data_IF_389379793035
#
_entry.id   IF_389379793035
#
_cell.length_a   1.000
_cell.length_b   1.000
_cell.length_c   1.000
_cell.angle_alpha   90.00
_cell.angle_beta   90.00
_cell.angle_gamma   90.00
#
_symmetry.space_group_name_H-M   'P 1'
#
loop_
_entity.id
_entity.type
_entity.pdbx_description
1 polymer ?
#
# COMPACT_ATOMS: atom_id res chain seq x y z
N UNK A 1 6.77 -24.84 -50.06
CA UNK A 1 5.79 -24.27 -49.35
C UNK A 1 5.96 -23.48 -48.43
N UNK A 2 6.05 -22.17 -48.40
CA UNK A 2 6.23 -21.24 -47.13
C UNK A 2 5.34 -21.64 -46.10
N UNK A 3 5.01 -21.76 -45.05
CA UNK A 3 4.42 -21.85 -43.50
C UNK A 3 4.62 -20.41 -42.86
N UNK A 4 4.08 -19.22 -42.81
CA UNK A 4 4.20 -18.07 -42.04
C UNK A 4 4.03 -18.14 -40.77
N UNK A 5 5.04 -17.22 -40.33
CA UNK A 5 4.44 -16.66 -38.71
C UNK A 5 4.65 -17.34 -37.57
N UNK A 6 5.16 -17.22 -36.68
CA UNK A 6 4.95 -16.16 -34.97
C UNK A 6 6.18 -16.08 -34.76
N UNK A 7 5.98 -14.42 -34.44
CA UNK A 7 7.16 -13.38 -33.68
C UNK A 7 6.16 -13.71 -32.40
N UNK A 8 7.30 -14.51 -32.02
CA UNK A 8 7.22 -14.57 -30.24
C UNK A 8 7.84 -13.36 -29.50
N UNK A 9 6.54 -12.37 -29.46
CA UNK A 9 6.78 -11.28 -28.48
C UNK A 9 7.25 -11.69 -26.86
N UNK A 10 7.61 -12.08 -26.29
CA UNK A 10 7.82 -12.14 -24.72
C UNK A 10 7.13 -11.31 -24.08
N UNK A 11 5.55 -11.85 -23.88
CA UNK A 11 4.69 -11.12 -23.01
C UNK A 11 5.51 -10.24 -21.54
N UNK A 12 5.03 -9.19 -22.30
CA UNK A 12 5.31 -8.32 -21.01
C UNK A 12 4.04 -8.48 -20.01
N UNK A 13 4.32 -9.97 -18.89
CA UNK A 13 3.42 -10.21 -18.29
C UNK A 13 3.70 -9.00 -17.00
N UNK A 14 2.75 -8.19 -16.76
CA UNK A 14 2.67 -7.38 -15.79
C UNK A 14 3.23 -7.60 -14.43
N UNK A 15 3.80 -7.63 -13.73
CA UNK A 15 4.56 -7.84 -12.93
C UNK A 15 4.32 -6.49 -11.94
N UNK A 16 3.12 -6.83 -12.28
CA UNK A 16 2.04 -5.78 -10.88
C UNK A 16 2.63 -6.72 -9.83
N UNK A 17 3.62 -6.22 -9.39
CA UNK A 17 4.25 -6.22 -7.67
C UNK A 17 2.98 -5.95 -6.63
N UNK A 18 2.75 -7.13 -6.24
CA UNK A 18 2.00 -6.97 -5.11
C UNK A 18 2.01 -5.87 -4.58
N UNK A 19 1.36 -4.79 -4.82
CA UNK A 19 1.29 -4.10 -3.29
C UNK A 19 1.68 -4.52 -1.97
N UNK A 20 2.73 -4.29 -1.50
CA UNK A 20 2.90 -4.89 -0.56
C UNK A 20 1.90 -4.37 0.81
N UNK A 21 1.20 -5.34 1.86
CA UNK A 21 0.55 -4.77 3.04
C UNK A 21 1.42 -3.81 3.91
N UNK A 22 0.45 -2.82 4.38
CA UNK A 22 1.15 -1.80 5.16
C UNK A 22 1.17 -2.69 6.32
N UNK A 23 1.80 -2.44 7.57
CA UNK A 23 2.11 -3.60 8.87
C UNK A 23 2.39 -2.25 9.44
N UNK A 24 2.13 -2.59 10.71
CA UNK A 24 2.57 -1.67 12.20
C UNK A 24 3.90 -1.02 11.92
N UNK A 25 5.12 -2.50 11.52
CA UNK A 25 6.45 -1.82 11.63
C UNK A 25 6.77 -0.60 10.42
N UNK A 26 5.49 -0.41 9.38
CA UNK A 26 5.71 0.46 8.19
C UNK A 26 5.56 1.54 9.10
N UNK A 27 3.77 1.71 9.50
CA UNK A 27 3.32 2.58 9.77
C UNK A 27 4.31 3.88 10.88
N UNK A 28 5.13 2.59 11.90
CA UNK A 28 6.09 3.25 12.78
C UNK A 28 7.71 3.72 12.24
N UNK A 29 7.67 3.20 10.99
CA UNK A 29 9.33 3.25 10.36
C UNK A 29 9.32 4.38 8.92
N UNK A 30 8.22 4.85 8.48
CA UNK A 30 8.07 5.64 7.15
C UNK A 30 6.64 6.63 7.62
N UNK A 31 7.26 7.61 6.94
CA UNK A 31 6.43 8.65 7.05
C UNK A 31 5.37 8.96 6.10
N UNK A 32 4.27 9.55 6.11
CA UNK A 32 3.04 9.15 5.05
C UNK A 32 3.38 9.71 4.02
N UNK A 33 4.47 10.27 3.35
CA UNK A 33 4.64 10.34 2.23
C UNK A 33 5.40 9.46 1.20
N UNK A 34 6.07 8.48 2.76
CA UNK A 34 6.98 7.39 2.33
C UNK A 34 6.14 5.90 2.13
N UNK A 35 4.99 5.92 2.65
CA UNK A 35 3.82 4.97 2.84
C UNK A 35 2.79 5.16 1.08
N UNK A 36 2.94 6.26 0.99
CA UNK A 36 2.23 6.78 -0.24
C UNK A 36 2.71 5.89 -1.52
N UNK A 37 4.30 5.95 -1.29
CA UNK A 37 5.29 6.20 -2.58
C UNK A 37 5.46 4.42 -2.79
N UNK A 38 5.57 3.45 -1.77
CA UNK A 38 5.54 2.57 -1.36
C UNK A 38 4.14 1.46 -1.87
N UNK A 39 3.39 2.22 -1.48
CA UNK A 39 1.93 1.62 -1.12
C UNK A 39 0.62 1.88 -1.90
N UNK A 40 1.40 2.79 -2.58
CA UNK A 40 0.14 4.07 -3.58
C UNK A 40 -0.83 4.38 -3.01
N UNK A 41 -1.98 4.69 -3.42
CA UNK A 41 -3.20 5.21 -2.50
C UNK A 41 -3.68 4.44 -1.98
N UNK A 42 -3.84 3.01 -2.11
CA UNK A 42 -4.24 1.85 -0.99
C UNK A 42 -3.68 2.09 0.18
N UNK A 43 -2.92 2.70 0.66
CA UNK A 43 -1.71 2.76 1.80
C UNK A 43 -2.83 3.19 2.79
N UNK A 44 -3.87 4.28 2.60
CA UNK A 44 -5.04 5.36 3.31
C UNK A 44 -5.96 3.84 3.77
N UNK A 45 -6.38 3.12 3.08
CA UNK A 45 -7.18 1.96 3.15
C UNK A 45 -6.65 1.04 4.05
N UNK A 46 -5.60 0.88 3.93
CA UNK A 46 -4.59 -0.50 4.68
C UNK A 46 -4.70 0.11 5.87
N UNK A 47 -4.22 1.65 6.25
CA UNK A 47 -4.46 2.04 7.70
C UNK A 47 -5.71 2.05 8.53
N UNK A 48 -6.76 2.22 7.51
CA UNK A 48 -7.83 1.97 8.30
C UNK A 48 -8.18 0.88 8.62
N UNK A 49 -7.72 -0.11 7.88
CA UNK A 49 -7.66 -1.91 8.05
C UNK A 49 -7.21 -2.04 9.35
N UNK A 50 -6.02 -1.48 9.80
CA UNK A 50 -5.15 -1.41 10.87
C UNK A 50 -5.84 -0.85 11.91
N UNK A 51 -6.28 0.71 11.78
CA UNK A 51 -7.19 1.01 13.18
C UNK A 51 -8.21 0.12 13.64
N UNK A 52 -8.93 -0.71 12.16
CA UNK A 52 -10.41 -1.25 12.76
C UNK A 52 -9.71 -2.55 13.84
N UNK A 53 -8.41 -3.17 13.04
CA UNK A 53 -7.68 -4.08 14.24
C UNK A 53 -7.29 -3.92 15.47
N UNK A 54 -6.84 -2.41 15.80
CA UNK A 54 -6.50 -2.08 16.69
C UNK A 54 -7.23 -2.06 18.12
N UNK A 55 -8.75 -1.15 17.29
CA UNK A 55 -10.08 -0.90 18.17
C UNK A 55 -10.12 -2.13 18.42
N UNK A 56 -10.65 -3.35 17.41
CA UNK A 56 -11.12 -4.55 17.87
C UNK A 56 -10.00 -5.40 19.18
N UNK A 57 -8.96 -5.16 19.15
CA UNK A 57 -8.29 -5.27 20.51
C UNK A 57 -8.16 -4.56 21.73
N UNK A 58 -8.60 -3.22 21.49
CA UNK A 58 -8.87 -2.39 22.24
C UNK A 58 -7.51 -1.63 22.95
N UNK A 59 -7.02 -1.46 22.00
CA UNK A 59 -5.15 -0.37 21.88
C UNK A 59 -5.18 0.70 21.58
N UNK A 60 -5.53 1.78 22.12
CA UNK A 60 -5.65 3.31 21.86
C UNK A 60 -4.76 4.07 21.67
N UNK A 61 -3.31 2.97 22.19
CA UNK A 61 -2.44 3.55 21.92
C UNK A 61 -2.03 3.30 20.25
N UNK A 62 -2.66 2.02 19.63
CA UNK A 62 -2.42 1.73 18.40
C UNK A 62 -2.68 2.47 17.48
N UNK A 63 -3.89 2.96 17.79
CA UNK A 63 -5.16 3.12 17.19
C UNK A 63 -4.68 4.78 17.20
N UNK A 64 -4.30 5.40 18.16
CA UNK A 64 -3.63 6.98 17.74
C UNK A 64 -2.51 7.03 16.80
N UNK A 65 -1.31 6.13 16.89
CA UNK A 65 -0.34 6.11 16.54
C UNK A 65 -0.72 5.82 15.13
N UNK A 66 -1.88 4.63 14.20
CA UNK A 66 -1.97 4.52 13.05
C UNK A 66 -2.99 5.49 12.46
N UNK A 67 -3.71 6.47 13.29
CA UNK A 67 -4.58 7.54 13.12
C UNK A 67 -3.83 8.96 12.64
N UNK A 68 -2.77 8.87 13.13
CA UNK A 68 -1.71 10.15 13.17
C UNK A 68 -0.83 9.69 11.47
N UNK A 69 -0.45 8.69 11.40
CA UNK A 69 -0.01 8.15 10.37
C UNK A 69 -1.04 8.42 9.01
N UNK A 70 -2.09 7.97 9.07
CA UNK A 70 -3.28 8.05 8.33
C UNK A 70 -3.79 9.85 7.57
N UNK A 71 -3.75 10.53 8.74
CA UNK A 71 -3.90 12.15 8.45
C UNK A 71 -2.46 12.53 7.50
N UNK A 72 -1.47 11.75 7.45
CA UNK A 72 -0.08 12.23 6.87
C UNK A 72 -0.32 11.93 5.83
N UNK A 73 -0.54 10.19 5.13
CA UNK A 73 -1.09 9.49 4.08
C UNK A 73 -1.91 10.94 3.54
N UNK A 74 -2.86 11.25 3.60
CA UNK A 74 -4.31 11.79 2.91
C UNK A 74 -4.02 13.23 2.97
N UNK A 75 -3.18 14.04 3.58
CA UNK A 75 -2.24 15.01 3.28
C UNK A 75 -1.71 14.76 2.11
N UNK A 76 -0.66 13.79 1.83
CA UNK A 76 0.41 13.42 0.95
C UNK A 76 -0.73 13.44 -0.64
N UNK A 77 -1.65 12.65 -0.37
CA UNK A 77 -2.69 12.31 -1.08
C UNK A 77 -3.53 13.72 -1.77
N UNK A 78 -3.34 14.51 -0.96
CA UNK A 78 -4.46 15.80 -1.23
C UNK A 78 -3.49 16.91 -2.56
N UNK A 79 -1.99 17.29 -1.89
CA UNK A 79 -0.95 17.75 -2.66
C UNK A 79 -1.17 19.10 -2.08
#
# INVERSE_FOLDING_TARGET
MPANAKRKDPDLEQDAVPGGRVALRDVAMFSGEELVLRFGASAAQQLVDLIVAAIRKGDDDEVAAIDGRLQEVERALRG
#
